data_IF_778209335317
#
_entry.id   IF_778209335317
#
_cell.length_a   1.000
_cell.length_b   1.000
_cell.length_c   1.000
_cell.angle_alpha   90.00
_cell.angle_beta   90.00
_cell.angle_gamma   90.00
#
_symmetry.space_group_name_H-M   'P 1'
#
loop_
_entity.id
_entity.type
_entity.pdbx_description
1 polymer ?
#
# COMPACT_ATOMS: atom_id res chain seq x y z
N UNK A 1 34.56 74.35 13.30
CA UNK A 1 33.49 74.44 14.18
C UNK A 1 32.50 73.81 12.97
N UNK A 2 32.57 72.47 13.59
CA UNK A 2 30.43 71.96 14.16
C UNK A 2 30.14 72.03 12.45
N UNK A 3 29.87 70.69 12.18
CA UNK A 3 28.43 70.03 12.66
C UNK A 3 27.67 70.55 11.30
N UNK A 4 26.68 70.04 10.19
CA UNK A 4 25.56 68.64 10.58
C UNK A 4 25.58 68.49 8.91
N UNK A 5 25.68 67.28 8.22
CA UNK A 5 24.95 65.73 8.15
C UNK A 5 24.06 65.54 6.92
N UNK A 6 23.54 64.80 6.79
CA UNK A 6 22.88 64.35 5.92
C UNK A 6 21.86 64.34 4.97
N UNK A 7 21.87 63.91 3.74
CA UNK A 7 21.25 62.53 3.09
C UNK A 7 21.51 62.35 2.07
N UNK A 8 21.36 60.97 1.09
CA UNK A 8 21.55 60.41 0.18
C UNK A 8 22.89 59.91 0.28
N UNK A 9 23.30 59.10 0.88
CA UNK A 9 24.45 57.49 -0.19
C UNK A 9 24.06 56.31 0.80
N UNK A 10 22.75 55.52 0.47
CA UNK A 10 22.55 54.21 1.53
C UNK A 10 22.20 53.61 0.17
N UNK A 11 21.56 54.00 -0.74
CA UNK A 11 20.54 52.76 -1.34
C UNK A 11 20.76 52.09 -2.53
N UNK A 12 22.50 52.02 -2.70
CA UNK A 12 23.29 50.80 -3.92
C UNK A 12 24.07 49.06 -3.07
N UNK A 13 23.73 49.33 -1.69
CA UNK A 13 24.57 48.17 -0.99
C UNK A 13 23.25 47.01 -0.88
N UNK A 14 22.04 47.40 -0.92
CA UNK A 14 21.04 46.16 -0.32
C UNK A 14 20.12 45.60 -1.45
N UNK A 15 20.89 45.86 -3.04
CA UNK A 15 20.35 44.99 -4.31
C UNK A 15 21.62 44.15 -4.56
N UNK A 16 22.57 43.73 -3.41
CA UNK A 16 22.83 42.16 -3.65
C UNK A 16 22.93 41.17 -2.33
N UNK A 17 22.41 41.95 -1.47
CA UNK A 17 21.70 40.98 -0.44
C UNK A 17 21.03 40.17 -0.38
N UNK A 18 20.10 39.79 -1.17
CA UNK A 18 18.72 39.45 -1.45
C UNK A 18 19.04 38.17 -2.62
N UNK A 19 20.04 37.72 -2.61
CA UNK A 19 19.80 36.32 -3.71
C UNK A 19 20.49 34.95 -3.13
N UNK A 20 20.90 34.77 -1.64
CA UNK A 20 20.81 33.66 -1.56
C UNK A 20 19.84 32.80 -1.10
N UNK A 21 18.99 31.98 -1.29
CA UNK A 21 18.03 31.13 -1.11
C UNK A 21 18.23 29.84 -0.62
N UNK A 22 18.88 29.94 0.59
CA UNK A 22 18.32 28.74 1.07
C UNK A 22 19.72 27.63 1.10
N UNK A 23 20.93 27.73 1.69
CA UNK A 23 21.78 26.74 2.10
C UNK A 23 20.40 25.91 2.87
N UNK A 24 20.52 24.46 2.65
CA UNK A 24 19.75 23.19 2.48
C UNK A 24 19.70 23.12 4.14
N UNK A 25 18.73 23.26 5.37
CA UNK A 25 18.86 22.63 5.83
C UNK A 25 19.25 21.45 6.41
N UNK A 26 19.53 20.41 7.47
CA UNK A 26 20.68 19.77 7.40
C UNK A 26 19.94 18.11 7.28
N UNK A 27 18.40 18.53 8.08
CA UNK A 27 17.41 17.11 7.60
C UNK A 27 17.35 17.12 6.07
N UNK A 28 17.27 18.72 5.59
CA UNK A 28 16.91 17.98 4.22
C UNK A 28 17.78 17.89 3.81
N UNK A 29 19.07 18.20 3.74
CA UNK A 29 20.11 17.55 3.40
C UNK A 29 20.40 16.08 3.09
N UNK A 30 20.36 15.74 4.26
CA UNK A 30 20.37 14.22 5.03
C UNK A 30 19.32 13.13 4.45
N UNK A 31 18.17 14.11 4.38
CA UNK A 31 16.97 13.03 3.52
C UNK A 31 17.04 12.77 2.40
N UNK A 32 17.24 14.01 1.66
CA UNK A 32 18.11 14.14 -0.09
C UNK A 32 18.76 13.24 -0.22
N UNK A 33 19.96 13.18 0.35
CA UNK A 33 21.02 11.57 0.00
C UNK A 33 20.48 10.26 0.59
N UNK A 34 19.68 10.16 1.53
CA UNK A 34 19.05 8.98 1.98
C UNK A 34 18.25 9.02 0.50
N UNK A 35 17.42 9.46 0.21
CA UNK A 35 16.09 9.07 -1.13
C UNK A 35 16.80 8.93 -2.29
N UNK A 36 17.96 9.74 -2.48
CA UNK A 36 19.13 9.73 -3.80
C UNK A 36 19.43 8.55 -3.51
N UNK A 37 20.04 7.64 -2.54
CA UNK A 37 21.23 6.49 -3.11
C UNK A 37 19.90 5.45 -2.44
N UNK A 38 18.72 5.15 -2.20
CA UNK A 38 17.67 4.87 -2.30
C UNK A 38 17.04 4.28 -3.88
N UNK A 39 16.71 5.83 -4.25
CA UNK A 39 15.87 5.78 -5.23
C UNK A 39 17.01 5.59 -6.76
N UNK A 40 18.26 5.62 -6.32
CA UNK A 40 19.03 5.84 -7.82
C UNK A 40 19.10 7.08 -8.65
N UNK A 41 17.95 7.94 -8.25
CA UNK A 41 18.14 9.30 -8.83
C UNK A 41 18.33 9.98 -8.70
N UNK A 42 19.60 11.02 -9.21
CA UNK A 42 19.84 12.20 -8.95
C UNK A 42 19.95 13.35 -9.87
N UNK A 43 19.99 14.51 -10.12
CA UNK A 43 19.72 15.11 -8.65
C UNK A 43 18.02 15.19 -8.15
N UNK A 44 18.23 15.22 -7.19
CA UNK A 44 16.29 15.00 -6.70
C UNK A 44 15.76 16.42 -5.79
N UNK A 45 14.95 17.23 -6.26
CA UNK A 45 14.13 17.98 -5.47
C UNK A 45 13.83 18.20 -4.51
N UNK A 46 13.63 18.91 -3.47
CA UNK A 46 13.19 18.90 -2.34
C UNK A 46 11.34 18.73 -2.16
N UNK A 47 10.74 19.36 -3.38
CA UNK A 47 9.02 19.11 -3.53
C UNK A 47 9.37 18.04 -4.26
N UNK A 48 9.67 17.19 -5.00
CA UNK A 48 9.58 16.28 -5.36
C UNK A 48 8.79 14.99 -4.62
N UNK A 49 8.00 14.26 -5.55
CA UNK A 49 6.97 13.32 -4.95
C UNK A 49 7.73 11.97 -4.72
N UNK A 50 7.82 11.08 -3.51
CA UNK A 50 8.28 9.95 -3.82
C UNK A 50 8.20 8.80 -4.38
N UNK A 51 6.46 8.72 -5.10
CA UNK A 51 5.99 7.98 -5.54
C UNK A 51 6.37 8.02 -7.23
N UNK A 52 6.02 9.34 -7.66
CA UNK A 52 6.61 9.81 -8.81
C UNK A 52 8.11 9.86 -9.23
N UNK A 53 8.78 9.94 -8.45
CA UNK A 53 10.14 9.51 -7.96
C UNK A 53 10.97 7.66 -8.81
N UNK A 54 9.32 6.72 -8.74
CA UNK A 54 9.97 5.42 -8.98
C UNK A 54 9.42 4.73 -7.25
N UNK A 55 9.50 5.72 -6.10
CA UNK A 55 9.29 4.79 -4.85
C UNK A 55 7.80 3.67 -4.74
N UNK A 56 8.28 2.59 -4.44
CA UNK A 56 7.30 2.21 -4.25
C UNK A 56 7.23 1.73 -2.45
N UNK A 57 6.45 0.59 -2.20
CA UNK A 57 6.18 0.16 -0.77
C UNK A 57 7.03 -0.40 -0.15
N UNK A 58 8.22 -1.45 -0.50
CA UNK A 58 9.55 -1.71 -0.04
C UNK A 58 10.29 -0.90 -0.10
N UNK A 59 10.74 0.23 -0.88
CA UNK A 59 11.51 0.81 -1.28
C UNK A 59 10.75 2.20 0.48
N UNK A 60 9.68 2.29 0.42
CA UNK A 60 9.62 2.96 1.44
C UNK A 60 9.86 2.33 2.89
N UNK A 61 9.92 0.90 3.20
CA UNK A 61 9.92 0.23 4.56
C UNK A 61 11.94 0.70 4.07
N UNK A 62 12.50 0.26 3.51
CA UNK A 62 14.38 0.89 3.61
C UNK A 62 14.29 2.00 3.78
N UNK A 63 13.50 3.36 3.42
CA UNK A 63 13.60 4.78 3.80
C UNK A 63 13.30 4.58 4.65
N UNK A 64 12.11 4.78 5.27
CA UNK A 64 12.29 4.58 6.90
C UNK A 64 12.49 4.14 8.47
N UNK A 65 13.55 3.00 7.49
CA UNK A 65 15.01 2.34 8.29
C UNK A 65 15.89 3.53 8.65
N UNK A 66 16.13 3.73 7.32
CA UNK A 66 17.87 4.56 7.05
C UNK A 66 16.93 6.18 7.87
N UNK A 67 15.56 6.08 7.94
CA UNK A 67 15.70 8.03 8.73
C UNK A 67 15.94 7.62 10.08
N UNK A 68 14.80 6.12 10.59
CA UNK A 68 15.01 5.86 12.07
C UNK A 68 17.01 5.24 12.23
N UNK A 69 17.61 5.28 11.53
CA UNK A 69 18.75 5.06 12.11
C UNK A 69 19.59 6.24 12.04
N UNK A 70 19.26 7.50 11.39
CA UNK A 70 20.01 8.70 11.02
C UNK A 70 19.37 9.65 12.16
N UNK A 71 17.97 10.02 12.26
CA UNK A 71 17.35 10.47 12.84
C UNK A 71 16.94 10.37 14.24
N UNK A 72 17.12 9.01 14.76
CA UNK A 72 16.46 8.15 15.76
C UNK A 72 15.13 8.33 16.15
N UNK A 73 14.49 9.00 15.16
CA UNK A 73 12.93 9.53 15.13
C UNK A 73 12.10 8.13 14.18
N UNK A 74 11.38 7.25 15.02
CA UNK A 74 10.63 6.09 13.97
C UNK A 74 9.63 6.61 13.11
N UNK A 75 8.97 6.48 12.09
CA UNK A 75 8.27 7.09 11.75
C UNK A 75 7.19 5.91 11.03
N UNK A 76 5.76 5.95 11.02
CA UNK A 76 4.99 4.69 10.33
C UNK A 76 5.03 5.04 8.65
N UNK A 77 5.52 4.09 8.25
CA UNK A 77 5.40 4.17 6.54
C UNK A 77 4.72 4.52 5.77
N UNK A 78 3.17 4.17 6.33
CA UNK A 78 1.82 5.34 5.93
C UNK A 78 2.17 7.12 5.66
N UNK A 79 3.07 7.52 6.50
CA UNK A 79 3.75 8.74 6.88
C UNK A 79 3.83 9.59 5.54
N UNK A 80 4.60 8.54 4.60
CA UNK A 80 4.27 9.18 3.22
C UNK A 80 3.25 9.65 2.28
N UNK A 81 1.82 8.98 3.38
CA UNK A 81 0.65 9.82 2.54
C UNK A 81 0.28 11.34 2.86
N UNK A 82 1.40 11.75 4.24
CA UNK A 82 0.42 12.83 4.25
C UNK A 82 2.18 13.81 3.94
N UNK A 83 3.43 12.68 4.20
CA UNK A 83 4.79 13.92 3.73
C UNK A 83 5.31 12.93 2.22
N UNK A 84 4.27 13.23 1.11
CA UNK A 84 5.42 12.19 0.36
C UNK A 84 6.92 13.20 -0.59
N UNK A 85 6.85 14.28 0.00
CA UNK A 85 8.11 15.05 -0.62
C UNK A 85 9.24 15.30 0.93
N UNK A 86 10.26 15.33 0.06
CA UNK A 86 11.66 15.73 0.98
C UNK A 86 11.63 16.70 2.22
N UNK A 87 10.81 17.86 1.66
CA UNK A 87 10.44 18.75 2.29
C UNK A 87 8.97 18.81 3.71
N UNK A 88 8.66 17.96 3.15
CA UNK A 88 7.51 17.49 3.81
C UNK A 88 7.97 16.61 5.33
N UNK A 89 8.41 15.36 5.06
CA UNK A 89 9.32 14.39 5.70
C UNK A 89 10.29 15.52 6.83
N UNK A 90 11.08 16.48 6.11
CA UNK A 90 11.99 17.10 7.00
C UNK A 90 11.27 17.90 7.97
N UNK A 91 10.27 18.40 7.25
CA UNK A 91 8.79 18.88 8.35
C UNK A 91 8.71 18.38 9.63
N UNK A 92 8.31 16.87 9.47
CA UNK A 92 8.16 15.98 10.75
C UNK A 92 9.05 16.09 11.64
N UNK A 93 10.54 15.73 10.96
CA UNK A 93 11.21 15.54 11.91
C UNK A 93 11.75 16.16 12.36
N UNK A 94 11.45 17.43 11.96
CA UNK A 94 12.20 18.69 12.56
C UNK A 94 11.43 18.81 13.79
N UNK A 95 10.38 18.83 13.96
CA UNK A 95 9.08 18.44 15.41
C UNK A 95 10.01 17.29 15.89
N UNK A 96 10.08 17.77 17.19
CA UNK A 96 11.04 17.18 18.23
C UNK A 96 10.27 16.54 19.51
N UNK A 97 9.08 16.42 18.77
CA UNK A 97 7.78 15.62 19.24
C UNK A 97 7.12 14.65 18.55
N UNK A 98 8.02 13.14 18.67
CA UNK A 98 7.13 12.14 17.60
C UNK A 98 5.73 12.37 17.30
N UNK A 99 5.41 12.27 16.58
CA UNK A 99 3.68 12.52 16.05
C UNK A 99 3.08 11.86 16.89
N UNK A 100 1.78 12.91 17.28
CA UNK A 100 0.77 12.44 18.47
C UNK A 100 0.10 11.77 17.83
N UNK A 101 -0.01 11.05 16.62
CA UNK A 101 -0.83 9.98 16.29
C UNK A 101 0.15 8.73 16.41
N UNK A 102 0.16 7.90 17.09
CA UNK A 102 0.58 6.95 17.67
C UNK A 102 0.34 5.94 15.76
N UNK A 103 1.33 4.77 15.94
CA UNK A 103 0.98 3.66 14.85
C UNK A 103 -0.63 3.06 15.08
N UNK A 104 -1.30 3.34 13.61
CA UNK A 104 -2.86 2.92 14.02
C UNK A 104 -2.99 1.50 12.89
N UNK A 105 -3.34 0.70 12.85
CA UNK A 105 -4.37 -0.20 11.95
C UNK A 105 -4.83 0.19 10.91
N UNK A 106 -5.55 1.70 11.04
CA UNK A 106 -6.17 1.89 9.94
C UNK A 106 -5.54 3.46 9.51
N UNK A 107 -5.39 3.46 8.19
CA UNK A 107 -4.58 4.34 7.91
C UNK A 107 -5.68 5.74 6.74
N UNK A 108 -5.42 6.41 6.81
CA UNK A 108 -6.56 7.81 5.91
C UNK A 108 -5.51 8.02 4.86
N UNK A 109 -5.56 7.00 3.69
CA UNK A 109 -5.30 7.36 2.30
C UNK A 109 -5.84 8.66 1.77
N UNK A 110 -6.96 9.01 1.70
CA UNK A 110 -7.50 10.06 0.93
C UNK A 110 -8.84 10.16 1.64
N UNK A 111 -9.25 10.74 3.36
CA UNK A 111 -9.95 10.50 4.38
C UNK A 111 -10.87 11.49 3.41
N UNK A 112 -10.98 12.79 2.80
CA UNK A 112 -12.06 13.63 2.45
C UNK A 112 -12.69 13.00 1.21
N UNK A 113 -14.02 13.95 1.25
CA UNK A 113 -15.15 13.27 0.36
C UNK A 113 -16.13 13.54 0.69
N UNK A 114 -17.41 13.57 -0.39
CA UNK A 114 -18.78 13.82 0.47
C UNK A 114 -19.19 12.04 0.27
N UNK A 115 -18.57 11.16 -0.54
CA UNK A 115 -19.51 9.74 -0.65
C UNK A 115 -18.78 8.38 0.41
N UNK A 116 -19.56 7.72 0.38
CA UNK A 116 -19.78 6.66 1.52
C UNK A 116 -17.85 6.12 1.33
N UNK A 117 -17.26 5.73 2.66
CA UNK A 117 -15.85 5.84 2.82
C UNK A 117 -15.70 4.21 1.62
N UNK A 118 -14.54 4.06 1.00
CA UNK A 118 -14.23 2.06 0.90
C UNK A 118 -12.74 1.97 1.92
N UNK A 119 -12.82 1.12 2.28
CA UNK A 119 -12.05 0.92 3.24
C UNK A 119 -11.06 -0.95 2.70
N UNK A 120 -9.93 -0.85 2.59
CA UNK A 120 -9.37 -1.35 2.13
C UNK A 120 -8.19 -2.19 2.42
N UNK A 121 -8.29 -3.54 2.64
CA UNK A 121 -7.10 -4.13 3.46
C UNK A 121 -6.11 -4.76 2.66
N UNK A 122 -5.00 -4.59 3.51
CA UNK A 122 -3.56 -4.80 3.08
C UNK A 122 -3.35 -6.12 2.72
N UNK A 123 -2.51 -6.17 1.42
CA UNK A 123 -1.99 -7.52 0.62
C UNK A 123 -1.00 -8.02 1.75
N UNK A 124 -0.18 -9.23 1.32
CA UNK A 124 0.39 -10.33 2.20
C UNK A 124 1.75 -9.52 2.61
N UNK A 125 1.84 -8.14 2.15
CA UNK A 125 2.83 -7.37 2.34
C UNK A 125 2.72 -6.31 3.70
N UNK A 126 1.61 -6.51 4.36
CA UNK A 126 0.82 -5.78 5.65
C UNK A 126 0.65 -4.45 5.47
N UNK A 127 1.41 -3.71 4.40
CA UNK A 127 1.08 -2.43 4.49
C UNK A 127 0.01 -1.70 3.44
N UNK A 128 -0.12 -0.40 3.10
CA UNK A 128 -1.03 -0.44 2.28
C UNK A 128 -0.65 0.93 1.27
N UNK A 129 0.83 1.28 1.03
CA UNK A 129 0.85 1.78 0.02
C UNK A 129 1.09 1.31 -1.48
N UNK A 130 0.50 -0.03 -1.34
CA UNK A 130 -0.11 -0.64 -2.78
C UNK A 130 -1.22 0.06 -3.27
N UNK A 131 -2.07 0.54 -2.14
CA UNK A 131 -3.30 1.68 -2.86
C UNK A 131 -3.60 2.39 -3.32
N UNK A 132 -2.41 3.41 -2.90
CA UNK A 132 -2.48 5.02 -3.46
C UNK A 132 -2.33 5.43 -4.96
N UNK A 133 -2.05 4.74 -5.98
CA UNK A 133 -2.85 4.96 -7.39
C UNK A 133 -4.31 4.47 -7.43
N UNK A 134 -4.83 3.39 -6.91
CA UNK A 134 -6.34 3.42 -6.82
C UNK A 134 -7.34 4.28 -6.49
N UNK A 135 -6.62 5.05 -4.89
CA UNK A 135 -7.05 5.74 -4.54
C UNK A 135 -7.35 7.12 -5.20
N UNK A 136 -6.40 7.41 -5.90
CA UNK A 136 -6.18 8.83 -6.48
C UNK A 136 -6.72 8.50 -7.55
N UNK A 137 -6.72 7.49 -8.39
CA UNK A 137 -7.88 7.04 -9.71
C UNK A 137 -9.57 7.10 -9.37
N UNK A 138 -9.71 6.78 -7.83
CA UNK A 138 -11.03 7.06 -7.66
C UNK A 138 -11.89 7.87 -7.35
N UNK A 139 -11.02 9.39 -7.74
CA UNK A 139 -11.02 10.79 -7.36
C UNK A 139 -11.72 11.42 -6.05
N UNK A 140 -10.80 12.21 -6.03
CA UNK A 140 -11.08 13.29 -4.53
C UNK A 140 -12.23 13.38 -3.58
N UNK A 141 -13.34 13.27 -4.47
CA UNK A 141 -14.63 12.74 -3.52
C UNK A 141 -15.45 11.52 -2.80
N UNK A 142 -13.99 10.50 -2.88
CA UNK A 142 -13.88 8.98 -2.53
C UNK A 142 -13.38 8.80 -1.19
N UNK A 143 -14.05 9.28 -0.26
CA UNK A 143 -13.01 8.82 0.90
C UNK A 143 -12.60 7.13 0.77
N UNK A 144 -11.60 7.41 1.22
CA UNK A 144 -10.38 5.71 0.98
C UNK A 144 -9.49 5.65 2.30
N UNK A 145 -9.66 4.26 2.66
CA UNK A 145 -8.81 4.23 4.29
C UNK A 145 -8.05 2.97 3.85
N UNK A 146 -7.26 2.51 4.08
CA UNK A 146 -5.93 0.96 3.81
C UNK A 146 -6.24 0.83 5.49
N UNK A 147 -6.29 -0.48 5.59
CA UNK A 147 -6.11 -1.32 7.11
C UNK A 147 -4.96 -2.07 6.85
N UNK A 148 -3.60 -1.27 7.74
CA UNK A 148 -2.41 -1.80 7.46
C UNK A 148 -2.36 -3.12 9.06
N UNK A 149 -1.40 -4.06 8.71
CA UNK A 149 -1.41 -5.68 9.43
C UNK A 149 -0.64 -4.83 10.65
N UNK A 150 -0.43 -5.52 11.92
CA UNK A 150 -0.41 -5.32 13.30
C UNK A 150 1.19 -5.96 12.96
N UNK A 151 1.95 -4.95 13.72
CA UNK A 151 2.96 -5.41 14.00
C UNK A 151 4.08 -5.05 12.74
N UNK A 152 3.72 -4.26 11.89
CA UNK A 152 4.75 -3.09 11.06
C UNK A 152 5.00 -2.50 11.67
N UNK A 153 4.89 -1.98 13.11
CA UNK A 153 5.67 -0.88 13.38
C UNK A 153 6.85 -1.72 14.32
N UNK A 154 6.92 -2.64 14.46
CA UNK A 154 7.69 -4.05 14.76
C UNK A 154 7.61 -3.88 16.91
N UNK A 155 6.61 -3.18 17.21
CA UNK A 155 6.01 -3.12 18.53
C UNK A 155 5.23 -4.04 19.48
N UNK A 156 4.58 -4.44 18.15
CA UNK A 156 3.89 -5.63 18.81
C UNK A 156 3.39 -6.83 17.37
N UNK A 157 3.36 -8.72 18.13
CA UNK A 157 3.76 -9.15 17.12
C UNK A 157 2.59 -9.19 16.08
N UNK A 158 2.73 -9.76 15.09
CA UNK A 158 1.27 -9.78 14.02
C UNK A 158 0.40 -10.66 14.22
N UNK A 159 -0.83 -10.75 14.15
CA UNK A 159 -1.93 -11.72 14.10
C UNK A 159 -1.51 -12.76 13.28
N UNK A 160 -1.83 -13.78 14.02
CA UNK A 160 -1.79 -15.10 12.90
C UNK A 160 -3.13 -15.68 12.35
N UNK A 161 -4.03 -15.15 12.93
CA UNK A 161 -5.77 -15.64 12.49
C UNK A 161 -6.29 -14.70 11.52
N UNK A 162 -7.27 -14.96 10.85
CA UNK A 162 -7.72 -14.22 9.50
C UNK A 162 -9.08 -13.29 10.36
N UNK A 163 -9.46 -14.05 11.59
CA UNK A 163 -10.58 -13.58 12.27
C UNK A 163 -10.55 -12.67 13.41
N UNK A 164 -9.18 -12.96 13.89
CA UNK A 164 -8.70 -12.02 14.80
C UNK A 164 -8.00 -10.73 13.94
N UNK A 165 -7.26 -10.54 12.68
CA UNK A 165 -7.00 -9.49 11.54
C UNK A 165 -8.33 -8.44 11.57
N UNK A 166 -9.51 -9.54 11.12
CA UNK A 166 -10.92 -8.91 11.07
C UNK A 166 -11.13 -8.52 11.65
N UNK A 167 -11.69 -9.30 13.32
CA UNK A 167 -12.19 -8.19 14.70
C UNK A 167 -11.40 -7.00 14.84
N UNK A 168 -10.21 -6.96 14.85
CA UNK A 168 -9.34 -5.79 15.12
C UNK A 168 -9.90 -5.01 13.99
N UNK A 169 -9.92 -4.72 12.92
CA UNK A 169 -10.31 -4.13 11.31
C UNK A 169 -11.42 -3.58 11.64
N UNK A 170 -12.86 -4.27 11.80
CA UNK A 170 -13.88 -3.90 12.19
C UNK A 170 -14.44 -3.34 13.59
N UNK A 171 -13.49 -3.35 14.33
CA UNK A 171 -13.48 -1.95 15.42
C UNK A 171 -12.98 -0.93 14.48
N UNK A 172 -11.89 -1.11 13.78
CA UNK A 172 -11.29 0.15 13.25
C UNK A 172 -11.97 1.41 12.02
N UNK A 173 -12.75 0.38 11.53
CA UNK A 173 -13.95 0.87 10.29
C UNK A 173 -14.92 1.24 11.34
N UNK A 174 -15.50 0.85 12.48
CA UNK A 174 -16.87 1.21 13.51
C UNK A 174 -16.54 2.54 13.81
N UNK A 175 -15.02 2.58 13.84
CA UNK A 175 -14.50 4.07 15.05
C UNK A 175 -15.02 5.24 13.76
N UNK A 176 -14.71 5.12 12.07
CA UNK A 176 -15.01 6.18 11.12
C UNK A 176 -16.47 5.63 10.64
N UNK A 177 -16.88 4.99 10.65
CA UNK A 177 -18.01 4.60 9.99
C UNK A 177 -19.04 3.53 11.25
N UNK A 178 -19.83 4.04 12.72
CA UNK A 178 -20.26 3.45 13.37
C UNK A 178 -21.25 2.42 12.77
N UNK A 179 -22.29 2.37 12.24
CA UNK A 179 -23.04 1.57 11.07
C UNK A 179 -22.72 1.81 9.44
N UNK A 180 -23.49 0.65 9.14
CA UNK A 180 -23.81 0.33 7.14
C UNK A 180 -24.53 1.36 6.52
N UNK A 181 -24.84 1.40 5.59
CA UNK A 181 -23.66 0.37 4.29
C UNK A 181 -22.31 0.39 4.53
N UNK A 182 -21.45 -0.55 4.46
CA UNK A 182 -19.90 -0.40 4.26
C UNK A 182 -19.61 -0.42 2.65
N UNK A 183 -18.48 0.02 2.14
CA UNK A 183 -17.70 -0.86 1.00
C UNK A 183 -16.32 -1.17 1.81
N UNK A 184 -15.99 -2.50 1.58
CA UNK A 184 -14.87 -3.22 1.80
C UNK A 184 -14.13 -3.94 0.47
N UNK A 185 -12.94 -3.78 0.68
CA UNK A 185 -12.22 -4.66 -0.48
C UNK A 185 -11.08 -4.83 0.19
N UNK A 186 -10.39 -5.94 -0.25
CA UNK A 186 -8.87 -6.22 -0.04
C UNK A 186 -8.19 -6.90 -1.63
N UNK A 187 -6.72 -6.46 -1.64
CA UNK A 187 -5.80 -7.59 -2.60
C UNK A 187 -5.29 -8.87 -2.37
N UNK A 188 -5.41 -9.56 -3.35
CA UNK A 188 -4.83 -11.27 -3.01
C UNK A 188 -5.28 -11.54 -1.25
N UNK A 189 -4.37 -12.11 -0.62
CA UNK A 189 -5.12 -12.37 0.68
C UNK A 189 -5.73 -11.59 1.66
N UNK A 190 -5.73 -9.89 1.04
CA UNK A 190 -6.23 -9.03 1.78
C UNK A 190 -7.99 -9.12 1.33
N UNK A 191 -8.11 -9.81 0.43
CA UNK A 191 -9.49 -10.02 -0.32
C UNK A 191 -9.97 -10.39 0.81
N UNK A 192 -9.18 -12.29 1.35
CA UNK A 192 -9.42 -13.04 2.10
C UNK A 192 -9.90 -12.09 3.79
N UNK A 193 -9.30 -11.36 4.35
CA UNK A 193 -9.68 -10.76 5.04
C UNK A 193 -10.56 -9.72 5.34
N UNK A 194 -10.93 -9.34 4.10
CA UNK A 194 -11.89 -8.36 3.53
C UNK A 194 -13.00 -9.29 3.66
N UNK A 195 -13.10 -10.15 3.12
CA UNK A 195 -14.89 -11.24 3.32
C UNK A 195 -14.67 -11.92 4.61
N UNK A 196 -14.04 -11.81 5.91
CA UNK A 196 -14.45 -11.81 6.83
C UNK A 196 -14.66 -10.88 7.79
N UNK A 197 -14.14 -10.16 6.96
CA UNK A 197 -14.65 -8.46 7.71
C UNK A 197 -15.82 -8.19 7.72
N UNK A 198 -16.43 -8.97 6.55
CA UNK A 198 -18.04 -8.45 6.01
C UNK A 198 -18.78 -9.37 6.85
N UNK A 199 -18.26 -10.73 6.84
CA UNK A 199 -18.99 -11.94 7.82
C UNK A 199 -18.90 -11.49 9.00
N UNK A 200 -18.20 -10.84 9.41
CA UNK A 200 -18.35 -10.30 10.97
C UNK A 200 -19.11 -9.04 11.31
N UNK A 201 -19.26 -8.34 10.26
CA UNK A 201 -20.32 -7.14 10.41
C UNK A 201 -21.63 -7.58 10.18
N UNK A 202 -21.75 -8.52 9.17
CA UNK A 202 -22.43 -9.04 9.27
C UNK A 202 -23.64 -9.48 10.18
N UNK A 203 -22.49 -10.14 10.85
CA UNK A 203 -23.33 -11.21 11.93
C UNK A 203 -23.83 -9.90 13.01
N UNK A 204 -23.29 -8.60 13.23
CA UNK A 204 -23.84 -7.24 13.90
C UNK A 204 -24.88 -7.04 13.35
N UNK A 205 -25.49 -7.62 12.29
CA UNK A 205 -26.79 -6.67 11.60
C UNK A 205 -26.12 -5.46 10.76
N UNK A 206 -24.90 -5.45 10.61
CA UNK A 206 -24.31 -4.49 9.52
C UNK A 206 -24.98 -4.34 8.11
N UNK A 207 -24.69 -3.55 7.41
CA UNK A 207 -25.03 -4.43 5.75
C UNK A 207 -23.99 -3.56 5.39
N UNK A 208 -23.29 -4.82 4.24
CA UNK A 208 -22.33 -4.22 3.31
C UNK A 208 -22.93 -4.21 1.66
N UNK A 209 -22.54 -2.94 1.10
CA UNK A 209 -23.31 -2.55 -0.03
C UNK A 209 -22.11 -3.08 -0.88
N UNK A 210 -21.16 -2.96 -0.44
CA UNK A 210 -20.32 -3.64 -1.83
C UNK A 210 -18.93 -4.36 -0.81
N UNK A 211 -18.54 -5.69 -1.52
CA UNK A 211 -17.59 -6.16 -1.06
C UNK A 211 -16.73 -6.60 -2.52
N UNK A 212 -15.67 -6.06 -2.68
CA UNK A 212 -14.55 -6.06 -3.73
C UNK A 212 -13.53 -6.93 -3.50
N UNK A 213 -13.23 -7.95 -4.29
CA UNK A 213 -12.05 -8.95 -3.89
C UNK A 213 -11.30 -8.45 -5.59
N UNK A 214 -9.94 -7.98 -5.25
CA UNK A 214 -9.18 -7.69 -6.22
C UNK A 214 -7.85 -8.83 -6.28
N UNK A 215 -8.19 -9.52 -7.34
CA UNK A 215 -7.25 -11.09 -7.81
C UNK A 215 -6.76 -11.92 -6.34
N UNK A 216 -8.43 -12.01 -6.06
CA UNK A 216 -8.50 -12.97 -4.57
C UNK A 216 -8.88 -14.28 -4.81
N UNK A 217 -8.72 -15.58 -4.24
CA UNK A 217 -9.19 -16.70 -4.54
C UNK A 217 -9.57 -17.42 -3.30
N UNK A 218 -10.58 -18.11 -3.28
CA UNK A 218 -10.97 -19.24 -1.81
C UNK A 218 -9.73 -20.08 -1.45
N UNK A 219 -8.72 -19.01 -0.77
CA UNK A 219 -7.52 -20.05 -0.31
C UNK A 219 -7.53 -21.10 0.36
N UNK A 220 -8.48 -21.78 1.25
CA UNK A 220 -9.11 -22.95 1.92
C UNK A 220 -9.00 -24.30 1.11
N UNK A 221 -9.18 -23.87 -0.22
CA UNK A 221 -9.43 -25.01 -1.37
C UNK A 221 -8.60 -24.84 -2.12
N UNK A 222 -7.20 -24.20 -1.95
CA UNK A 222 -5.89 -24.13 -2.47
C UNK A 222 -4.58 -24.95 -1.49
N UNK A 223 -3.99 -25.82 -2.20
CA UNK A 223 -2.91 -26.45 -1.26
C UNK A 223 -1.28 -25.65 -1.65
N UNK A 224 -0.70 -25.49 -0.98
CA UNK A 224 1.10 -25.27 -1.10
C UNK A 224 1.21 -26.19 -2.35
N UNK A 225 1.41 -25.57 -3.83
CA UNK A 225 2.35 -26.23 -4.60
C UNK A 225 3.58 -27.13 -4.30
N UNK A 226 3.13 -28.20 -5.16
CA UNK A 226 4.60 -29.27 -4.99
C UNK A 226 5.82 -28.71 -5.74
N UNK A 227 6.89 -29.78 -5.28
CA UNK A 227 8.14 -28.88 -6.31
C UNK A 227 7.85 -28.40 -7.73
N UNK A 228 7.36 -29.60 -8.11
CA UNK A 228 6.99 -29.10 -9.56
C UNK A 228 6.55 -28.22 -9.98
N UNK A 229 4.79 -28.15 -9.62
CA UNK A 229 4.28 -26.84 -8.89
C UNK A 229 4.45 -25.36 -9.16
N UNK A 230 5.60 -25.65 -7.86
CA UNK A 230 6.37 -24.40 -8.09
C UNK A 230 7.13 -23.94 -9.18
N UNK A 231 8.35 -24.70 -9.72
CA UNK A 231 8.54 -24.17 -10.80
C UNK A 231 7.47 -23.70 -11.99
N UNK A 232 6.71 -24.83 -12.33
CA UNK A 232 5.81 -24.13 -13.39
C UNK A 232 4.99 -22.84 -12.74
N UNK A 233 4.56 -22.43 -11.51
CA UNK A 233 4.35 -21.21 -10.92
C UNK A 233 4.86 -20.42 -11.19
N UNK A 234 6.68 -20.23 -11.29
CA UNK A 234 7.63 -19.79 -11.28
C UNK A 234 7.76 -19.08 -12.90
N UNK A 235 7.90 -19.99 -13.70
CA UNK A 235 7.38 -20.00 -15.24
C UNK A 235 6.42 -19.29 -15.64
N UNK A 236 5.13 -19.28 -15.03
CA UNK A 236 3.95 -18.59 -15.23
C UNK A 236 4.03 -17.49 -14.65
N UNK A 237 4.30 -16.75 -14.13
CA UNK A 237 5.35 -15.98 -12.78
C UNK A 237 5.79 -14.95 -14.47
N UNK A 238 6.91 -15.16 -15.30
CA UNK A 238 7.58 -15.04 -15.81
C UNK A 238 6.87 -14.63 -17.38
N UNK A 239 6.05 -15.75 -17.43
CA UNK A 239 5.10 -15.48 -18.77
C UNK A 239 4.29 -14.36 -18.97
N UNK A 240 3.29 -14.10 -17.70
CA UNK A 240 2.21 -13.00 -16.95
C UNK A 240 3.44 -11.73 -17.35
N UNK A 241 4.37 -11.64 -16.54
CA UNK A 241 5.42 -10.51 -16.93
C UNK A 241 5.31 -9.87 -17.67
N UNK A 242 6.56 -10.81 -18.92
CA UNK A 242 6.53 -10.72 -20.37
C UNK A 242 5.43 -10.11 -21.18
N UNK A 243 4.12 -10.86 -20.53
CA UNK A 243 2.27 -10.71 -21.57
C UNK A 243 2.12 -9.66 -20.89
N UNK A 244 2.16 -8.86 -19.49
CA UNK A 244 2.07 -7.69 -19.12
C UNK A 244 2.78 -6.55 -19.83
N UNK A 245 4.20 -6.50 -20.08
CA UNK A 245 5.23 -5.90 -21.00
C UNK A 245 4.12 -5.51 -22.05
N UNK A 246 4.40 -6.70 -23.19
CA UNK A 246 3.62 -6.54 -24.50
C UNK A 246 2.31 -5.93 -25.01
N UNK A 247 1.55 -5.91 -23.41
CA UNK A 247 0.43 -5.70 -23.95
C UNK A 247 0.34 -4.04 -23.66
N UNK A 248 1.29 -3.37 -23.69
CA UNK A 248 1.53 -1.82 -23.44
C UNK A 248 1.87 -1.27 -24.55
N UNK A 249 1.78 -0.45 -25.10
CA UNK A 249 2.64 0.87 -26.00
C UNK A 249 4.55 0.89 -25.55
N UNK A 250 4.87 1.87 -26.51
CA UNK A 250 5.87 1.75 -26.49
C UNK A 250 6.35 2.81 -25.10
N UNK A 251 5.35 3.80 -24.66
CA UNK A 251 6.01 4.70 -23.84
C UNK A 251 5.50 3.67 -22.23
N UNK A 252 4.84 3.08 -22.36
CA UNK A 252 4.33 2.18 -21.24
C UNK A 252 5.29 0.91 -21.21
N UNK A 253 5.99 0.35 -22.26
CA UNK A 253 7.24 -0.52 -22.12
C UNK A 253 8.06 0.10 -21.42
N UNK A 254 9.02 1.28 -22.27
CA UNK A 254 9.95 1.56 -21.30
C UNK A 254 9.51 2.27 -19.63
N UNK A 255 8.35 2.37 -19.42
CA UNK A 255 7.93 2.62 -18.03
C UNK A 255 7.87 1.12 -17.07
N UNK A 256 7.65 0.31 -17.81
CA UNK A 256 7.20 -1.03 -17.02
C UNK A 256 8.75 -1.67 -16.99
N UNK A 257 9.55 -1.59 -17.73
CA UNK A 257 10.94 -2.31 -17.93
C UNK A 257 11.76 -1.47 -17.13
N UNK A 258 11.88 -0.03 -16.74
CA UNK A 258 12.28 0.60 -15.50
C UNK A 258 11.92 0.39 -14.55
N UNK A 259 10.45 0.46 -14.06
CA UNK A 259 9.93 0.09 -12.98
C UNK A 259 10.56 -1.50 -12.13
N UNK A 260 10.50 -2.52 -13.43
CA UNK A 260 10.73 -3.71 -13.13
C UNK A 260 12.45 -3.99 -12.72
N UNK A 261 13.48 -3.69 -13.64
CA UNK A 261 14.20 -3.30 -13.21
C UNK A 261 14.85 -2.97 -11.48
N UNK A 262 14.20 -1.74 -11.53
CA UNK A 262 14.49 -0.81 -10.06
C UNK A 262 14.04 -1.51 -8.68
N UNK A 263 12.86 -2.27 -9.22
CA UNK A 263 11.91 -3.21 -8.61
C UNK A 263 12.82 -4.47 -8.16
N UNK A 264 13.48 -5.03 -8.99
CA UNK A 264 14.53 -6.34 -8.76
C UNK A 264 15.74 -5.87 -7.98
N UNK A 265 16.58 -4.53 -7.99
CA UNK A 265 17.16 -4.21 -7.67
C UNK A 265 17.52 -3.65 -6.17
N UNK A 266 16.01 -3.27 -6.08
CA UNK A 266 15.62 -2.56 -4.54
C UNK A 266 15.18 -3.70 -3.67
N UNK A 267 14.60 -4.83 -4.40
CA UNK A 267 14.29 -6.35 -3.56
C UNK A 267 15.63 -6.97 -3.12
N UNK A 268 16.60 -7.15 -4.08
CA UNK A 268 17.15 -7.75 -3.90
C UNK A 268 17.94 -7.75 -2.67
N UNK A 269 18.02 -6.28 -1.84
CA UNK A 269 18.63 -6.60 -0.60
C UNK A 269 17.79 -7.32 0.85
N UNK A 270 16.80 -6.95 0.25
CA UNK A 270 15.58 -6.93 1.77
C UNK A 270 15.71 -9.06 1.48
N UNK A 271 15.65 -9.30 0.02
CA UNK A 271 15.77 -11.35 0.00
C UNK A 271 16.74 -11.58 0.68
N UNK A 272 18.21 -10.74 -0.07
CA UNK A 272 19.05 -11.42 0.86
C UNK A 272 19.33 -11.16 2.25
N UNK A 273 18.83 -10.10 2.98
CA UNK A 273 18.70 -9.78 4.34
C UNK A 273 17.63 -11.36 5.13
N UNK A 274 16.26 -11.24 4.61
CA UNK A 274 15.87 -12.51 4.34
C UNK A 274 15.86 -13.43 4.58
N UNK A 275 16.95 -14.00 3.44
CA UNK A 275 17.67 -15.28 3.55
C UNK A 275 18.56 -15.38 4.91
N UNK A 276 19.59 -14.29 4.93
CA UNK A 276 20.45 -14.00 6.11
C UNK A 276 19.47 -14.46 7.65
N UNK A 277 18.58 -14.24 7.41
CA UNK A 277 17.58 -13.95 8.95
C UNK A 277 17.27 -15.27 9.36
N UNK A 278 16.98 -16.28 8.03
CA UNK A 278 16.42 -17.51 8.10
C UNK A 278 18.12 -18.25 8.43
N UNK A 279 19.26 -18.01 8.14
CA UNK A 279 20.71 -18.76 8.61
C UNK A 279 21.01 -18.32 9.91
N UNK A 280 20.22 -18.25 10.47
CA UNK A 280 20.99 -18.07 12.22
C UNK A 280 21.70 -16.82 13.11
N UNK A 281 22.76 -16.44 11.74
CA UNK A 281 23.68 -15.54 11.71
C UNK A 281 23.49 -13.87 12.32
N UNK A 282 22.98 -13.27 12.79
CA UNK A 282 22.55 -11.70 12.86
C UNK A 282 22.37 -11.43 14.31
N UNK A 283 23.72 -10.72 14.53
CA UNK A 283 23.61 -9.81 16.45
C UNK A 283 22.26 -9.50 16.74
N UNK A 284 22.42 -9.79 18.23
CA UNK A 284 21.06 -9.91 19.57
C UNK A 284 20.86 -8.43 19.33
N UNK A 285 21.49 -7.50 18.79
CA UNK A 285 21.54 -6.02 19.21
C UNK A 285 20.98 -5.01 17.17
N UNK A 286 19.62 -5.17 16.96
CA UNK A 286 18.90 -4.81 16.10
C UNK A 286 18.25 -5.65 14.91
N UNK A 287 16.30 -5.94 15.52
CA UNK A 287 15.47 -6.24 14.89
C UNK A 287 15.43 -5.75 13.68
N UNK A 288 16.07 -6.50 12.62
CA UNK A 288 16.43 -5.74 11.16
C UNK A 288 15.14 -5.66 10.32
N UNK A 289 14.30 -4.87 9.99
CA UNK A 289 13.48 -4.36 9.21
C UNK A 289 12.66 -5.56 8.32
N UNK A 290 13.99 -6.56 7.65
CA UNK A 290 13.77 -7.13 6.89
C UNK A 290 13.43 -8.63 7.55
N UNK A 291 13.50 -8.90 8.58
CA UNK A 291 13.12 -9.35 9.79
C UNK A 291 11.57 -9.73 10.30
N UNK A 292 11.33 -8.20 10.61
CA UNK A 292 9.78 -7.73 10.23
C UNK A 292 8.63 -7.88 9.20
N UNK A 293 9.59 -7.76 8.25
CA UNK A 293 8.55 -7.85 7.35
C UNK A 293 8.69 -9.08 6.89
N UNK A 294 9.36 -10.56 7.37
CA UNK A 294 9.27 -11.14 6.57
C UNK A 294 8.50 -12.32 8.01
N UNK A 295 8.16 -11.55 8.60
CA UNK A 295 7.37 -11.68 9.83
C UNK A 295 5.79 -11.80 9.40
N UNK A 296 5.83 -10.90 9.24
CA UNK A 296 4.29 -9.68 8.60
C UNK A 296 4.17 -10.92 7.62
N UNK A 297 5.08 -10.83 6.41
CA UNK A 297 4.71 -12.34 5.63
C UNK A 297 4.30 -13.51 5.83
N UNK A 298 5.14 -14.08 6.44
CA UNK A 298 4.93 -15.70 6.70
C UNK A 298 3.16 -15.58 8.04
N UNK A 299 3.36 -14.45 8.62
CA UNK A 299 2.03 -14.88 9.39
C UNK A 299 0.49 -14.59 8.57
N UNK A 300 0.83 -13.46 7.63
CA UNK A 300 -0.32 -13.22 6.74
C UNK A 300 -0.12 -14.56 6.02
N UNK A 301 0.87 -14.82 5.11
CA UNK A 301 0.42 -16.02 4.49
C UNK A 301 -0.22 -17.27 4.77
N UNK A 302 -0.12 -17.84 6.60
CA UNK A 302 -0.06 -18.44 7.30
C UNK A 302 -1.83 -19.00 7.35
N UNK A 303 -2.02 -17.65 8.26
CA UNK A 303 -3.83 -17.19 8.28
C UNK A 303 -4.41 -17.30 6.78
N UNK A 304 -3.95 -17.07 6.00
CA UNK A 304 -4.26 -17.40 5.09
C UNK A 304 -4.21 -18.56 4.72
N UNK A 305 -3.66 -19.55 4.63
CA UNK A 305 -3.70 -20.77 4.09
C UNK A 305 -4.61 -21.37 5.52
N UNK A 306 -4.26 -21.24 6.75
CA UNK A 306 -5.32 -21.78 7.84
C UNK A 306 -6.93 -21.42 8.22
N UNK A 307 -7.03 -20.29 7.26
CA UNK A 307 -8.44 -19.89 7.34
C UNK A 307 -9.48 -20.40 6.37
N UNK A 308 -10.84 -21.28 7.43
CA UNK A 308 -11.94 -21.43 6.54
C UNK A 308 -12.90 -20.46 6.62
N UNK A 309 -13.12 -19.96 5.39
CA UNK A 309 -14.70 -19.18 5.15
C UNK A 309 -15.87 -20.00 5.71
N UNK A 310 -16.79 -19.18 5.96
CA UNK A 310 -18.30 -19.97 6.14
C UNK A 310 -18.94 -19.27 5.12
N UNK A 311 -20.16 -19.80 4.94
CA UNK A 311 -21.26 -19.08 3.85
C UNK A 311 -21.56 -17.53 4.08
N UNK A 312 -21.26 -17.18 3.25
CA UNK A 312 -21.55 -15.56 3.12
C UNK A 312 -22.86 -14.93 2.32
N UNK A 313 -24.15 -14.65 3.36
CA UNK A 313 -25.04 -14.55 2.65
C UNK A 313 -25.23 -12.89 1.68
N UNK A 314 -24.35 -12.10 1.44
CA UNK A 314 -23.71 -10.85 0.84
C UNK A 314 -23.30 -11.41 -0.58
N UNK A 315 -23.02 -10.59 -1.61
CA UNK A 315 -22.72 -10.50 -2.97
C UNK A 315 -21.17 -10.32 -2.94
N UNK A 316 -20.41 -11.15 -3.65
CA UNK A 316 -19.04 -10.51 -3.58
C UNK A 316 -18.95 -10.03 -5.27
N UNK A 317 -18.77 -9.20 -5.26
CA UNK A 317 -17.56 -8.45 -6.74
C UNK A 317 -16.26 -9.10 -6.93
N UNK A 318 -15.89 -10.16 -7.46
CA UNK A 318 -14.47 -10.81 -7.81
C UNK A 318 -14.07 -9.65 -9.14
N UNK A 319 -13.06 -9.10 -8.49
CA UNK A 319 -11.98 -8.75 -10.02
C UNK A 319 -10.87 -9.26 -10.23
N UNK A 320 -10.80 -9.68 -11.57
CA UNK A 320 -9.86 -10.94 -11.97
C UNK A 320 -8.78 -10.36 -12.94
N UNK A 321 -7.90 -10.90 -13.17
CA UNK A 321 -6.59 -10.81 -14.21
C UNK A 321 -7.36 -11.53 -15.53
N UNK A 322 -7.10 -10.88 -16.80
CA UNK A 322 -7.55 -11.57 -18.07
C UNK A 322 -7.56 -13.18 -18.00
N UNK A 323 -5.81 -13.65 -17.44
CA UNK A 323 -5.86 -15.02 -16.69
C UNK A 323 -5.09 -15.28 -15.72
N UNK A 324 -5.37 -16.14 -14.58
CA UNK A 324 -4.97 -16.45 -13.60
C UNK A 324 -3.52 -17.44 -13.63
N UNK A 325 -3.53 -17.51 -12.53
CA UNK A 325 -2.32 -18.46 -12.15
C UNK A 325 -3.05 -19.95 -12.07
N UNK A 326 -2.25 -21.10 -12.64
CA UNK A 326 -3.36 -22.16 -12.90
C UNK A 326 -3.62 -23.12 -11.09
N UNK A 327 -3.07 -22.51 -10.08
CA UNK A 327 -3.05 -22.88 -8.92
C UNK A 327 -4.81 -22.35 -7.96
N UNK A 328 -4.69 -21.29 -9.21
CA UNK A 328 -5.95 -19.98 -8.81
C UNK A 328 -6.94 -20.41 -9.41
N UNK A 329 -6.77 -20.72 -10.52
CA UNK A 329 -7.68 -20.83 -11.83
C UNK A 329 -8.40 -22.01 -11.52
N UNK A 330 -8.61 -23.34 -10.28
CA UNK A 330 -10.04 -23.99 -10.12
C UNK A 330 -11.68 -23.17 -10.00
N UNK A 331 -12.18 -24.45 -9.95
CA UNK A 331 -13.70 -24.13 -10.01
C UNK A 331 -13.71 -23.99 -8.38
N UNK A 332 -13.35 -25.01 -7.73
CA UNK A 332 -13.47 -24.94 -6.61
C UNK A 332 -12.67 -23.63 -5.42
N UNK A 333 -11.75 -22.40 -6.21
CA UNK A 333 -11.20 -21.71 -5.80
C UNK A 333 -12.24 -20.52 -6.02
N UNK A 334 -13.46 -20.54 -6.26
CA UNK A 334 -14.12 -19.32 -6.70
C UNK A 334 -15.05 -19.24 -5.31
N UNK A 335 -15.81 -17.83 -5.39
CA UNK A 335 -16.56 -17.70 -3.92
C UNK A 335 -18.21 -17.76 -4.59
N UNK A 336 -18.55 -18.88 -5.56
CA UNK A 336 -19.81 -19.53 -6.16
C UNK A 336 -20.31 -20.35 -5.31
N UNK A 337 -19.45 -20.70 -4.25
CA UNK A 337 -19.71 -21.89 -3.67
C UNK A 337 -19.82 -21.32 -2.03
N UNK A 338 -19.37 -19.88 -2.02
CA UNK A 338 -19.11 -19.36 -0.83
C UNK A 338 -19.98 -17.78 -0.65
N UNK A 339 -20.53 -17.39 -1.50
CA UNK A 339 -21.04 -15.80 -1.38
C UNK A 339 -22.83 -16.56 -2.11
N UNK A 340 -23.62 -15.32 -1.36
CA UNK A 340 -25.00 -15.61 -2.43
C UNK A 340 -24.80 -15.02 -3.72
N UNK A 341 -24.10 -14.66 -3.93
CA UNK A 341 -24.15 -14.21 -5.63
C UNK A 341 -22.82 -13.82 -5.65
N UNK A 342 -21.92 -13.78 -7.00
CA UNK A 342 -20.55 -13.65 -6.94
C UNK A 342 -21.00 -12.88 -8.37
N UNK A 343 -20.14 -11.75 -8.57
CA UNK A 343 -19.99 -10.67 -9.70
C UNK A 343 -18.82 -10.36 -10.27
N UNK A 344 -18.70 -10.97 -11.47
CA UNK A 344 -17.41 -11.66 -11.96
C UNK A 344 -17.11 -9.92 -13.04
N UNK A 345 -15.81 -9.90 -12.48
CA UNK A 345 -14.93 -8.19 -13.19
C UNK A 345 -13.78 -8.75 -13.60
N UNK A 346 -14.09 -9.11 -15.26
CA UNK A 346 -12.22 -9.59 -15.76
C UNK A 346 -11.78 -8.15 -16.05
N UNK A 347 -10.64 -7.73 -15.97
CA UNK A 347 -9.66 -6.76 -16.14
C UNK A 347 -8.53 -6.88 -17.13
N UNK A 348 -8.07 -6.28 -18.17
CA UNK A 348 -7.14 -6.48 -19.32
C UNK A 348 -5.88 -6.36 -18.64
N UNK A 349 -5.50 -6.74 -17.80
CA UNK A 349 -4.20 -7.13 -16.68
C UNK A 349 -4.03 -8.51 -16.58
N UNK A 350 -2.89 -8.64 -16.34
CA UNK A 350 -2.07 -10.44 -16.22
C UNK A 350 -1.75 -10.12 -14.81
N UNK A 351 -1.73 -11.09 -13.76
CA UNK A 351 -1.40 -11.31 -12.05
C UNK A 351 0.07 -10.41 -12.03
N UNK A 352 -0.50 -9.57 -10.97
CA UNK A 352 0.62 -9.16 -10.03
C UNK A 352 0.25 -7.57 -10.66
N UNK A 353 -0.05 -7.37 -11.69
CA UNK A 353 -0.31 -5.93 -12.48
C UNK A 353 -1.32 -4.55 -12.05
N UNK A 354 -2.64 -5.41 -11.43
CA UNK A 354 -4.15 -5.02 -11.22
C UNK A 354 -4.07 -3.60 -10.61
N UNK A 355 -2.31 -3.60 -9.58
CA UNK A 355 -2.49 -2.05 -8.87
C UNK A 355 -1.30 -1.47 -9.14
N UNK A 356 -0.90 -1.74 -10.30
CA UNK A 356 0.35 -1.00 -10.94
C UNK A 356 0.19 -0.12 -11.85
N UNK A 357 0.35 1.21 -12.42
CA UNK A 357 -0.10 1.95 -13.32
C UNK A 357 0.62 1.17 -15.02
N UNK A 358 0.38 1.32 -15.83
CA UNK A 358 -1.21 1.85 -16.00
C UNK A 358 -2.39 1.19 -15.49
N UNK A 359 -2.09 0.02 -15.69
CA UNK A 359 -2.95 -1.46 -15.34
C UNK A 359 -4.28 -0.86 -14.01
N UNK A 360 -3.94 0.06 -13.13
CA UNK A 360 -4.64 0.18 -11.87
C UNK A 360 -5.78 1.13 -12.48
N UNK A 361 -5.84 2.02 -13.50
CA UNK A 361 -6.57 2.83 -14.34
C UNK A 361 -8.26 1.72 -14.35
N UNK A 362 -7.16 0.33 -15.16
CA UNK A 362 -8.92 -0.30 -15.37
C UNK A 362 -9.80 -0.80 -14.19
N UNK A 363 -9.04 -0.87 -12.98
CA UNK A 363 -9.61 -1.07 -11.91
C UNK A 363 -10.53 -0.16 -11.52
N UNK A 364 -9.58 0.78 -11.29
CA UNK A 364 -10.24 2.20 -10.72
C UNK A 364 -11.61 2.11 -11.51
N UNK A 365 -11.62 2.63 -12.73
CA UNK A 365 -13.29 2.15 -13.65
C UNK A 365 -13.69 1.57 -13.29
N UNK A 366 -13.49 0.09 -13.08
CA UNK A 366 -14.59 -0.70 -12.97
C UNK A 366 -15.27 -1.15 -11.29
N UNK A 367 -13.91 -0.57 -10.70
CA UNK A 367 -14.62 -0.20 -8.95
C UNK A 367 -15.37 0.94 -8.94
N UNK A 368 -15.28 2.09 -9.57
CA UNK A 368 -16.18 3.12 -9.65
C UNK A 368 -17.69 3.01 -9.56
N UNK A 369 -17.79 1.96 -11.07
CA UNK A 369 -19.18 1.10 -11.95
C UNK A 369 -19.92 0.41 -10.48
N UNK A 370 -19.06 -0.07 -10.24
CA UNK A 370 -19.33 -1.16 -9.02
C UNK A 370 -19.78 -0.84 -7.77
N UNK A 371 -19.21 0.40 -7.40
CA UNK A 371 -19.92 1.44 -6.16
C UNK A 371 -20.85 2.60 -6.73
N UNK A 372 -21.07 2.98 -7.28
CA UNK A 372 -21.95 3.74 -8.20
C UNK A 372 -23.41 2.87 -8.36
N UNK A 373 -23.37 1.41 -8.94
CA UNK A 373 -24.48 0.52 -9.18
C UNK A 373 -24.75 -0.09 -7.24
N UNK A 374 -23.69 -0.34 -6.46
CA UNK A 374 -24.05 -0.54 -5.24
C UNK A 374 -25.17 0.70 -4.60
N UNK A 375 -24.88 1.41 -4.31
CA UNK A 375 -25.43 2.95 -4.54
C UNK A 375 -27.10 3.16 -4.84
N UNK A 376 -27.30 2.79 -6.04
CA UNK A 376 -28.42 2.96 -6.71
C UNK A 376 -29.09 1.39 -6.23
N UNK A 377 -28.46 0.28 -5.94
CA UNK A 377 -29.22 -0.81 -5.24
C UNK A 377 -29.92 -0.35 -3.83
N UNK A 378 -28.78 0.16 -3.41
CA UNK A 378 -29.68 0.25 -1.62
C UNK A 378 -30.92 1.37 -1.77
N UNK A 379 -31.19 2.25 -2.77
CA UNK A 379 -32.32 3.47 -3.07
C UNK A 379 -33.29 2.46 -3.37
N UNK A 380 -33.10 1.67 -3.91
CA UNK A 380 -34.52 0.95 -4.43
C UNK A 380 -35.50 -0.13 -3.86
N UNK A 381 -34.47 -0.18 -2.03
CA UNK A 381 -35.18 -1.46 -1.57
C UNK A 381 -35.15 -0.18 -0.08
#
# INVERSE_FOLDING_TARGET
MKAEANYQTEEVTDAMASSVAGAGDDTTVQLTRIWQELLGVEPIGANQNYFDLGGDSILAVQLFAHIQKVFQIKLPVATLFEAPTIEELARILRRDTAPTSGWSPLVAIQPTGSRLPFFCVHGAGGNVLIYRDLSRHLGSDQPFYGLQSQGLDGNRPPLSKIEDMAALYVKEIQRVRPHGPYFLGGYCGGGTIAFEVAQQLQSQGEQIALLALFDTSNWSTIHPPSLVGRSYYACQKFVFHAANFLSLDSDGRAKFFWEKVEALRNRFPVWRGMLLARMGNGSRTAVSESRVLGQIWRANDSACWDYVPKPYPGVVTDFRPLKQYRMFNKSNAKWDQLAQAENVVVLPVYPAGMLVEPFVKHLAIALRKSIDGAICGCAAN
#
